data_IF_052235969203
#
_entry.id   IF_052235969203
#
_cell.length_a   1.000
_cell.length_b   1.000
_cell.length_c   1.000
_cell.angle_alpha   90.00
_cell.angle_beta   90.00
_cell.angle_gamma   90.00
#
_symmetry.space_group_name_H-M   'P 1'
#
loop_
_entity.id
_entity.type
_entity.pdbx_description
1 polymer ?
#
# COMPACT_ATOMS: atom_id res chain seq x y z
N UNK A 1 16.42 29.10 21.11
CA UNK A 1 16.42 28.39 19.92
C UNK A 1 14.95 27.84 19.40
N UNK A 2 13.93 27.48 20.76
CA UNK A 2 12.66 26.97 20.00
C UNK A 2 11.28 28.17 19.65
N UNK A 3 11.62 29.49 19.71
CA UNK A 3 10.69 30.09 19.07
C UNK A 3 10.85 30.29 17.36
N UNK A 4 12.13 30.20 16.97
CA UNK A 4 12.34 30.04 15.18
C UNK A 4 12.12 29.32 14.48
N UNK A 5 11.89 27.44 15.22
CA UNK A 5 11.45 26.41 14.50
C UNK A 5 9.57 26.52 14.27
N UNK A 6 9.32 27.23 15.18
CA UNK A 6 7.41 27.44 14.84
C UNK A 6 7.30 28.47 13.87
N UNK A 7 8.35 29.37 13.71
CA UNK A 7 7.73 30.47 12.89
C UNK A 7 8.60 29.34 11.44
N UNK A 8 9.42 29.02 11.14
CA UNK A 8 9.73 28.04 9.98
C UNK A 8 8.77 27.34 9.46
N UNK A 9 8.19 26.30 10.41
CA UNK A 9 7.22 25.35 9.93
C UNK A 9 5.91 25.88 9.41
N UNK A 10 5.47 27.27 10.17
CA UNK A 10 4.29 28.04 10.08
C UNK A 10 4.24 28.86 8.51
N UNK A 11 5.52 28.90 7.78
CA UNK A 11 6.23 29.71 6.62
C UNK A 11 5.69 28.54 5.75
N UNK A 12 6.51 27.69 5.77
CA UNK A 12 6.21 26.08 4.78
C UNK A 12 4.76 25.81 4.70
N UNK A 13 4.02 26.32 5.63
CA UNK A 13 2.64 25.58 5.28
C UNK A 13 1.67 26.72 4.02
N UNK A 14 1.83 27.99 4.16
CA UNK A 14 1.94 28.94 3.10
C UNK A 14 2.18 29.06 2.14
N UNK A 15 3.19 28.14 1.88
CA UNK A 15 3.95 27.73 -0.22
C UNK A 15 2.81 26.99 -0.75
N UNK A 16 2.70 26.40 0.39
CA UNK A 16 1.61 24.50 -0.45
C UNK A 16 0.59 25.06 -1.74
N UNK A 17 0.26 26.39 -0.58
CA UNK A 17 -1.23 26.86 -1.23
C UNK A 17 -2.20 28.04 -2.58
N UNK A 18 -0.34 28.59 -2.93
CA UNK A 18 -0.39 29.24 -4.13
C UNK A 18 -0.01 28.79 -5.38
N UNK A 19 0.14 27.31 -5.35
CA UNK A 19 1.00 26.44 -6.10
C UNK A 19 -0.28 26.12 -6.95
N UNK A 20 -2.03 26.05 -6.40
CA UNK A 20 -2.79 25.57 -7.26
C UNK A 20 -3.41 26.77 -8.32
N UNK A 21 -2.95 28.00 -8.10
CA UNK A 21 -3.82 29.49 -8.74
C UNK A 21 -2.78 29.47 -10.41
N UNK A 22 -2.45 29.02 -10.69
CA UNK A 22 -1.92 29.11 -11.82
C UNK A 22 -1.92 28.11 -13.02
N UNK A 23 -3.50 27.71 -13.39
CA UNK A 23 -3.92 27.37 -14.71
C UNK A 23 -4.97 28.79 -15.20
N UNK A 24 -4.64 30.21 -14.69
CA UNK A 24 -5.12 31.12 -15.63
C UNK A 24 -4.41 30.82 -17.27
N UNK A 25 -4.38 30.30 -17.72
CA UNK A 25 -4.16 30.45 -19.53
C UNK A 25 -4.88 31.37 -20.22
N UNK A 26 -4.90 32.32 -20.62
CA UNK A 26 -5.18 33.29 -21.47
C UNK A 26 -5.94 32.72 -22.66
N UNK A 27 -7.45 33.24 -23.26
CA UNK A 27 -7.48 33.26 -24.47
C UNK A 27 -8.60 34.38 -24.72
N UNK A 28 -7.92 35.38 -24.92
CA UNK A 28 -8.87 36.19 -26.10
C UNK A 28 -8.74 35.87 -27.63
N UNK A 29 -9.85 35.43 -27.93
CA UNK A 29 -10.30 35.60 -29.58
C UNK A 29 -11.39 35.54 -30.09
N UNK A 30 -12.69 36.87 -29.95
CA UNK A 30 -13.98 36.55 -30.55
C UNK A 30 -13.20 37.02 -32.06
N UNK A 31 -13.58 35.97 -33.09
CA UNK A 31 -13.77 36.39 -34.28
C UNK A 31 -14.84 35.03 -34.69
N UNK A 32 -15.58 35.60 -35.83
CA UNK A 32 -17.09 34.98 -36.37
C UNK A 32 -16.66 33.83 -37.60
N UNK A 33 -17.64 33.33 -37.97
CA UNK A 33 -17.85 32.91 -39.30
C UNK A 33 -18.15 30.99 -39.56
N UNK A 34 -19.73 30.97 -39.38
CA UNK A 34 -20.01 29.74 -40.67
C UNK A 34 -20.03 28.45 -40.42
N UNK A 35 -21.05 27.49 -40.93
CA UNK A 35 -20.64 25.82 -40.80
C UNK A 35 -20.32 25.86 -42.34
N UNK A 36 -18.70 25.01 -41.81
CA UNK A 36 -18.20 24.28 -43.36
C UNK A 36 -18.50 22.99 -43.19
N UNK A 37 -18.97 21.86 -43.39
CA UNK A 37 -19.29 20.43 -43.43
C UNK A 37 -17.60 19.90 -43.24
N UNK A 38 -16.96 19.56 -42.41
CA UNK A 38 -15.58 18.35 -42.59
C UNK A 38 -15.99 17.35 -42.80
N UNK A 39 -15.65 16.70 -43.75
CA UNK A 39 -15.48 15.81 -44.45
C UNK A 39 -14.84 14.95 -43.58
N UNK A 40 -15.36 13.73 -43.05
CA UNK A 40 -15.27 12.63 -42.08
C UNK A 40 -13.73 11.70 -42.49
N UNK A 41 -12.78 12.39 -43.58
CA UNK A 41 -11.25 11.75 -44.18
C UNK A 41 -10.36 11.54 -43.30
N UNK A 42 -10.52 11.18 -42.19
CA UNK A 42 -9.36 10.67 -40.99
C UNK A 42 -9.82 10.03 -39.79
N UNK A 43 -10.58 10.14 -39.17
CA UNK A 43 -11.00 9.73 -37.92
C UNK A 43 -10.98 8.29 -38.03
N UNK A 44 -9.81 7.89 -37.24
CA UNK A 44 -9.90 6.30 -36.84
C UNK A 44 -10.96 6.34 -35.62
N UNK A 45 -12.21 5.35 -36.25
CA UNK A 45 -13.06 5.05 -35.07
C UNK A 45 -12.64 3.27 -34.43
N UNK A 46 -12.37 3.85 -33.41
CA UNK A 46 -11.72 2.15 -32.61
C UNK A 46 -12.96 1.57 -31.73
N UNK A 47 -13.36 0.06 -32.17
CA UNK A 47 -14.39 -0.26 -31.55
C UNK A 47 -13.81 -0.71 -30.09
N UNK A 48 -14.89 -0.97 -29.21
CA UNK A 48 -14.32 -1.30 -27.86
C UNK A 48 -15.84 -2.21 -27.30
N UNK A 49 -15.60 -3.35 -27.51
CA UNK A 49 -16.71 -4.78 -27.00
C UNK A 49 -16.98 -4.00 -25.18
N UNK A 50 -18.04 -3.92 -24.76
CA UNK A 50 -18.62 -3.36 -23.10
C UNK A 50 -18.46 -4.58 -22.34
N UNK A 51 -18.77 -6.21 -23.07
CA UNK A 51 -18.34 -7.15 -22.61
C UNK A 51 -16.72 -7.44 -21.85
N UNK A 52 -15.29 -6.71 -22.64
CA UNK A 52 -14.33 -6.94 -22.53
C UNK A 52 -14.07 -5.74 -21.62
N UNK A 53 -14.58 -4.78 -21.84
CA UNK A 53 -15.11 -3.92 -20.69
C UNK A 53 -15.18 -4.22 -19.00
N UNK A 54 -16.41 -4.83 -19.38
CA UNK A 54 -17.04 -6.01 -17.86
C UNK A 54 -15.80 -6.35 -17.37
N UNK A 55 -15.24 -7.66 -17.92
CA UNK A 55 -14.34 -8.60 -17.63
C UNK A 55 -13.35 -7.64 -17.19
N UNK A 56 -12.40 -6.83 -17.46
CA UNK A 56 -11.48 -6.13 -16.89
C UNK A 56 -11.92 -5.58 -15.79
N UNK A 57 -12.78 -5.02 -15.80
CA UNK A 57 -13.53 -4.03 -14.42
C UNK A 57 -13.44 -5.50 -13.32
N UNK A 58 -13.72 -6.45 -13.18
CA UNK A 58 -14.05 -7.23 -12.24
C UNK A 58 -12.69 -7.85 -11.96
N UNK A 59 -11.78 -8.20 -13.19
CA UNK A 59 -10.47 -8.34 -12.48
C UNK A 59 -10.00 -7.66 -12.19
N UNK A 60 -10.08 -6.23 -11.87
CA UNK A 60 -9.47 -4.97 -11.40
C UNK A 60 -9.90 -5.41 -9.93
N UNK A 61 -11.47 -5.48 -9.56
CA UNK A 61 -12.04 -5.43 -8.44
C UNK A 61 -11.73 -7.04 -7.62
N UNK A 62 -11.36 -8.31 -8.67
CA UNK A 62 -10.88 -9.39 -7.68
C UNK A 62 -9.57 -9.28 -7.60
N UNK A 63 -8.83 -8.55 -7.82
CA UNK A 63 -6.99 -8.23 -7.68
C UNK A 63 -7.01 -7.68 -6.41
N UNK A 64 -7.85 -6.34 -6.71
CA UNK A 64 -7.95 -5.20 -5.31
C UNK A 64 -8.32 -5.88 -4.20
N UNK A 65 -9.40 -6.59 -4.40
CA UNK A 65 -9.80 -7.50 -2.98
C UNK A 65 -9.04 -8.86 -2.73
N UNK A 66 -8.59 -9.51 -4.16
CA UNK A 66 -7.39 -10.50 -3.45
C UNK A 66 -6.51 -9.68 -2.25
N UNK A 67 -5.96 -8.21 -2.68
CA UNK A 67 -4.83 -7.84 -2.17
C UNK A 67 -4.89 -7.04 -0.88
N UNK A 68 -6.52 -7.03 -0.55
CA UNK A 68 -6.89 -6.45 0.60
C UNK A 68 -7.15 -7.70 1.69
N UNK A 69 -7.51 -8.77 1.06
CA UNK A 69 -7.23 -9.77 1.90
C UNK A 69 -6.37 -10.82 2.69
N UNK A 70 -5.21 -10.60 1.61
CA UNK A 70 -3.93 -10.95 1.75
C UNK A 70 -3.44 -9.80 3.58
N UNK A 71 -3.71 -8.77 2.88
CA UNK A 71 -2.81 -7.72 3.57
C UNK A 71 -3.51 -7.96 5.03
N UNK A 72 -5.24 -8.30 5.83
CA UNK A 72 -5.51 -8.01 6.42
C UNK A 72 -5.37 -9.74 7.10
N UNK A 73 -5.28 -10.84 6.43
CA UNK A 73 -4.52 -11.75 6.84
C UNK A 73 -3.05 -11.42 7.26
N UNK A 74 -2.30 -11.33 6.61
CA UNK A 74 -0.91 -11.07 7.26
C UNK A 74 -1.09 -9.98 8.54
N UNK A 75 -1.82 -8.94 8.53
CA UNK A 75 -2.00 -8.50 9.74
C UNK A 75 -2.49 -8.55 11.16
N UNK A 76 -3.59 -9.99 10.58
CA UNK A 76 -3.95 -10.66 11.58
C UNK A 76 -2.98 -12.06 12.37
N UNK A 77 -2.59 -12.45 11.14
CA UNK A 77 -1.57 -13.54 11.78
C UNK A 77 -0.22 -12.82 12.44
N UNK A 78 0.13 -11.62 12.03
CA UNK A 78 1.15 -10.60 13.04
C UNK A 78 0.93 -10.31 14.63
N UNK A 79 -0.27 -10.12 14.66
CA UNK A 79 -0.88 -9.58 15.69
C UNK A 79 -1.22 -10.86 16.80
N UNK A 80 -1.34 -11.59 16.00
CA UNK A 80 -1.80 -13.47 16.83
C UNK A 80 -0.58 -13.46 16.83
N UNK A 81 0.23 -13.45 16.63
CA UNK A 81 2.04 -13.85 16.62
C UNK A 81 2.52 -13.25 17.51
N UNK A 82 2.27 -11.76 17.90
CA UNK A 82 2.83 -10.76 18.96
C UNK A 82 2.12 -10.97 19.99
N UNK A 83 0.97 -11.10 19.89
CA UNK A 83 -0.14 -11.80 21.42
C UNK A 83 0.58 -12.83 22.16
N UNK A 84 0.59 -13.78 21.42
CA UNK A 84 0.86 -15.07 21.92
C UNK A 84 2.48 -15.07 22.30
N UNK A 85 3.80 -13.97 22.01
CA UNK A 85 4.95 -13.89 21.99
C UNK A 85 4.85 -12.58 23.11
N UNK A 86 3.87 -11.70 23.71
CA UNK A 86 3.82 -11.40 25.14
C UNK A 86 3.70 -12.20 26.02
N UNK A 87 2.32 -12.80 25.56
CA UNK A 87 2.19 -13.61 26.81
C UNK A 87 3.26 -14.65 26.95
N UNK A 88 3.69 -15.25 25.98
CA UNK A 88 5.23 -15.89 26.70
C UNK A 88 6.49 -15.62 27.51
N UNK A 89 6.46 -14.02 27.23
CA UNK A 89 7.61 -13.40 27.87
C UNK A 89 6.82 -13.15 28.98
N UNK A 90 5.80 -13.01 29.55
CA UNK A 90 4.82 -12.27 30.73
C UNK A 90 4.85 -13.66 31.62
N UNK A 91 4.33 -14.86 31.13
CA UNK A 91 4.62 -16.37 31.38
C UNK A 91 5.75 -16.34 31.99
N UNK A 92 7.06 -16.33 30.92
CA UNK A 92 8.50 -16.74 31.32
C UNK A 92 8.68 -15.87 32.58
N UNK A 93 8.42 -14.18 32.62
CA UNK A 93 8.43 -13.46 33.79
C UNK A 93 7.93 -13.96 34.69
N UNK A 94 6.70 -14.07 35.35
CA UNK A 94 6.07 -14.86 36.25
C UNK A 94 6.96 -16.22 36.63
N UNK A 95 6.71 -16.58 35.73
CA UNK A 95 7.44 -17.87 36.17
C UNK A 95 9.15 -18.42 37.01
N UNK A 96 9.53 -17.04 36.60
CA UNK A 96 11.35 -17.07 37.36
C UNK A 96 11.02 -15.96 38.12
N UNK A 97 10.19 -14.66 38.48
CA UNK A 97 9.97 -14.53 39.91
C UNK A 97 9.21 -15.56 41.09
N UNK A 98 8.45 -16.22 40.32
CA UNK A 98 7.85 -17.39 41.43
C UNK A 98 8.99 -18.17 41.37
N UNK A 99 9.92 -18.24 41.28
CA UNK A 99 11.11 -19.73 41.01
C UNK A 99 10.50 -20.99 40.36
N UNK A 100 9.63 -20.79 39.79
CA UNK A 100 8.96 -22.03 39.10
C UNK A 100 9.62 -22.93 38.25
N UNK A 101 10.76 -22.58 37.55
CA UNK A 101 11.66 -23.54 37.32
C UNK A 101 12.71 -24.32 37.88
N UNK A 102 12.60 -25.35 37.34
CA UNK A 102 13.79 -26.60 38.34
C UNK A 102 14.63 -26.23 38.38
N UNK A 103 15.44 -25.64 37.25
CA UNK A 103 16.80 -25.86 36.86
C UNK A 103 16.78 -24.41 36.31
N UNK A 104 17.82 -23.74 36.33
CA UNK A 104 18.52 -22.72 36.10
C UNK A 104 18.63 -22.91 33.79
N UNK A 105 19.23 -24.19 33.75
CA UNK A 105 19.46 -24.31 32.29
C UNK A 105 18.01 -24.42 31.42
N UNK A 106 16.86 -24.98 32.49
CA UNK A 106 15.39 -25.01 31.81
C UNK A 106 14.67 -23.20 31.81
N UNK A 107 15.20 -22.39 33.04
CA UNK A 107 14.54 -21.16 32.56
C UNK A 107 15.50 -20.15 30.99
N UNK A 108 16.97 -20.56 31.05
CA UNK A 108 17.52 -20.44 29.94
C UNK A 108 17.34 -20.85 28.89
N UNK A 109 16.96 -22.13 28.46
CA UNK A 109 16.60 -22.40 27.21
C UNK A 109 14.98 -21.87 27.38
N UNK A 110 14.28 -21.69 27.92
CA UNK A 110 13.11 -20.67 27.46
C UNK A 110 13.38 -19.39 27.08
N UNK A 111 14.20 -18.65 27.88
CA UNK A 111 14.61 -17.15 27.33
C UNK A 111 15.29 -17.54 25.96
N UNK A 112 16.30 -18.06 25.70
CA UNK A 112 16.39 -18.57 23.87
C UNK A 112 15.27 -18.49 23.25
N UNK A 113 14.44 -19.59 23.09
CA UNK A 113 13.62 -19.84 23.06
C UNK A 113 12.42 -18.68 22.32
N UNK A 114 12.18 -17.54 23.41
CA UNK A 114 11.66 -16.42 23.56
C UNK A 114 12.28 -15.27 22.32
N UNK A 115 13.74 -15.47 22.69
CA UNK A 115 14.99 -14.46 21.96
C UNK A 115 13.98 -14.69 20.24
N UNK A 116 14.31 -16.42 20.15
CA UNK A 116 14.14 -16.49 18.95
C UNK A 116 13.05 -16.25 17.64
N UNK A 117 11.88 -16.31 19.00
CA UNK A 117 10.68 -16.58 18.27
C UNK A 117 10.12 -14.47 18.42
N UNK A 118 10.92 -13.62 19.12
CA UNK A 118 11.05 -12.88 18.69
C UNK A 118 11.54 -11.92 17.08
N UNK A 119 13.05 -12.69 16.93
CA UNK A 119 13.46 -12.27 15.68
C UNK A 119 13.09 -12.96 14.53
N UNK A 120 12.33 -14.22 14.67
CA UNK A 120 11.46 -15.14 13.26
C UNK A 120 10.20 -13.98 13.31
N UNK A 121 10.09 -13.24 14.49
CA UNK A 121 8.51 -12.34 13.91
C UNK A 121 8.53 -11.25 13.02
N UNK A 122 9.86 -10.61 13.74
CA UNK A 122 10.53 -9.25 12.87
C UNK A 122 10.89 -10.25 11.55
N UNK A 123 11.56 -11.23 11.58
CA UNK A 123 11.90 -11.77 9.96
C UNK A 123 10.09 -11.59 9.57
N UNK A 124 9.57 -12.69 9.47
CA UNK A 124 7.99 -12.69 9.35
C UNK A 124 7.59 -11.47 8.87
N UNK A 125 7.86 -10.16 9.73
CA UNK A 125 7.22 -8.77 9.30
C UNK A 125 7.64 -8.73 8.04
N UNK A 126 8.71 -8.38 7.64
CA UNK A 126 9.91 -7.59 6.69
C UNK A 126 9.16 -8.89 5.43
N UNK A 127 9.43 -10.59 5.56
CA UNK A 127 8.93 -11.04 4.08
C UNK A 127 7.64 -10.75 3.89
N UNK A 128 6.34 -10.76 4.92
CA UNK A 128 4.93 -10.44 4.04
C UNK A 128 5.48 -9.42 3.49
N UNK A 129 5.72 -7.85 4.21
CA UNK A 129 6.08 -6.73 3.78
C UNK A 129 6.30 -6.77 2.31
N UNK A 130 7.77 -7.41 2.09
CA UNK A 130 8.01 -7.39 0.38
C UNK A 130 7.18 -8.09 0.03
N UNK A 131 6.71 -9.76 0.48
CA UNK A 131 5.81 -10.36 -0.45
C UNK A 131 4.60 -9.30 -1.09
N UNK A 132 4.04 -8.19 0.02
CA UNK A 132 3.23 -7.92 -0.48
C UNK A 132 3.30 -6.75 -1.40
N UNK A 133 4.64 -6.11 -1.31
CA UNK A 133 5.21 -5.23 -2.61
C UNK A 133 5.36 -6.07 -3.61
N UNK A 134 5.82 -6.92 -3.59
CA UNK A 134 6.32 -7.74 -4.88
C UNK A 134 4.94 -7.86 -5.40
N UNK A 135 3.76 -8.40 -4.73
CA UNK A 135 2.42 -8.99 -5.53
C UNK A 135 2.08 -7.84 -5.97
N UNK A 136 1.45 -6.65 -5.53
CA UNK A 136 1.15 -5.18 -5.90
C UNK A 136 2.18 -4.85 -7.18
N UNK A 137 3.20 -4.83 -7.27
CA UNK A 137 4.12 -4.45 -8.62
C UNK A 137 3.61 -5.42 -10.08
N UNK A 138 3.49 -6.96 -9.39
CA UNK A 138 3.36 -8.26 -10.57
C UNK A 138 1.90 -7.51 -10.94
N UNK A 139 1.03 -7.39 -9.69
CA UNK A 139 -0.48 -7.25 -10.32
C UNK A 139 -0.57 -5.67 -11.00
N UNK A 140 0.26 -4.84 -11.15
CA UNK A 140 0.12 -3.59 -11.45
C UNK A 140 0.70 -3.92 -13.24
N UNK A 141 1.83 -5.21 -13.23
CA UNK A 141 2.41 -5.59 -14.59
C UNK A 141 1.23 -6.16 -15.35
N UNK A 142 0.43 -6.88 -14.72
CA UNK A 142 -0.52 -8.07 -14.90
C UNK A 142 -1.47 -6.78 -15.67
N UNK A 143 -1.98 -5.23 -14.98
CA UNK A 143 -2.87 -5.01 -15.71
C UNK A 143 -2.56 -3.86 -16.47
N UNK A 144 -1.32 -3.45 -16.31
CA UNK A 144 -0.63 -2.98 -17.81
C UNK A 144 -0.75 -3.66 -19.03
N UNK A 145 0.02 -5.21 -18.94
CA UNK A 145 -0.13 -6.01 -19.91
C UNK A 145 -1.59 -6.08 -20.40
N UNK A 146 -2.76 -6.35 -19.82
CA UNK A 146 -4.15 -6.17 -20.02
C UNK A 146 -4.46 -5.54 -20.66
N UNK A 147 -4.20 -4.20 -20.76
CA UNK A 147 -4.70 -2.93 -21.20
C UNK A 147 -3.83 -3.03 -22.60
N UNK A 148 -2.68 -2.75 -22.42
CA UNK A 148 -1.61 -2.79 -23.78
C UNK A 148 -2.48 -4.15 -25.05
N UNK A 149 -2.48 -5.39 -24.30
CA UNK A 149 -3.04 -6.61 -25.19
C UNK A 149 -3.83 -6.05 -25.77
N UNK A 150 -5.00 -5.21 -25.05
CA UNK A 150 -6.63 -4.89 -25.93
C UNK A 150 -6.30 -3.33 -26.68
N UNK A 151 -5.61 -2.58 -26.26
CA UNK A 151 -5.45 -1.36 -27.29
C UNK A 151 -4.56 -1.52 -28.45
N UNK A 152 -3.76 -2.54 -29.00
CA UNK A 152 -3.36 -3.00 -29.96
C UNK A 152 -4.21 -3.76 -30.87
#
# INVERSE_FOLDING_TARGET
MKRLNYLLNGLAALALVVLFSQCAGNTNNQSVSAPAQASLSGMKIAYVEIDTLLAKYNFCIDLNEAMVKKSENVRLTLNQKATELEKQKQEFQTKYQNNAYLSQERAQQEYNRIAKLEQDLQALSNKLQSELMSENEKNSLQLRDSINSFLK
#
